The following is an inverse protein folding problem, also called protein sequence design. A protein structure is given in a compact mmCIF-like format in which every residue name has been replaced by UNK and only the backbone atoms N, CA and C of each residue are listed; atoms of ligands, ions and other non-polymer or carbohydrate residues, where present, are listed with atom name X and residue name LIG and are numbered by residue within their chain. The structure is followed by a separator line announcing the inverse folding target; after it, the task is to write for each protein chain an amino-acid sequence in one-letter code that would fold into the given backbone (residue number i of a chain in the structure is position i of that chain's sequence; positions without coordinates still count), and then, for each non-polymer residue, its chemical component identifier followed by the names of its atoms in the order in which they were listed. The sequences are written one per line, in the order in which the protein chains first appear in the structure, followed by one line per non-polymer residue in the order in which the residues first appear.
data_IF_882631492226
#
_entry.id   IF_882631492226
#
_cell.length_a   1.000
_cell.length_b   1.000
_cell.length_c   1.000
_cell.angle_alpha   90.00
_cell.angle_beta   90.00
_cell.angle_gamma   90.00
#
_symmetry.space_group_name_H-M   'P 1'
#
loop_
_entity.id
_entity.type
_entity.pdbx_description
1 polymer ?
#
# COMPACT_ATOMS: atom_id res chain seq x y z
N UNK A 1 -26.44 -10.32 -11.73
CA UNK A 1 -25.74 -10.37 -11.76
C UNK A 1 -25.48 -11.52 -10.23
N UNK A 2 -25.36 -12.63 -10.23
CA UNK A 2 -25.21 -13.20 -8.89
C UNK A 2 -23.70 -12.58 -8.76
N UNK A 3 -23.55 -12.31 -7.49
CA UNK A 3 -22.44 -12.00 -6.57
C UNK A 3 -21.70 -13.15 -6.39
N UNK A 4 -20.65 -13.24 -6.84
CA UNK A 4 -19.51 -14.19 -6.64
C UNK A 4 -19.13 -14.32 -4.95
N UNK A 5 -19.46 -15.57 -4.30
CA UNK A 5 -19.06 -16.01 -3.29
C UNK A 5 -18.04 -15.55 -2.55
N UNK A 6 -17.97 -14.98 -1.70
CA UNK A 6 -16.94 -14.52 -0.99
C UNK A 6 -16.07 -15.14 0.01
N UNK A 7 -16.03 -16.60 -0.28
CA UNK A 7 -15.34 -18.05 0.26
C UNK A 7 -13.59 -17.72 0.31
N UNK A 8 -13.31 -16.66 -0.39
CA UNK A 8 -11.68 -16.89 -0.37
C UNK A 8 -11.33 -15.82 0.07
N UNK A 9 -12.32 -14.88 0.62
CA UNK A 9 -11.42 -13.70 2.37
C UNK A 9 -11.41 -14.06 2.56
N UNK A 10 -9.83 -14.09 3.17
CA UNK A 10 -9.10 -14.48 4.45
C UNK A 10 -8.81 -13.71 5.32
N UNK A 11 -8.94 -11.84 5.15
CA UNK A 11 -8.55 -11.24 5.44
C UNK A 11 -9.28 -9.86 5.59
N UNK A 12 -10.18 -9.14 6.84
CA UNK A 12 -10.60 -7.87 6.57
C UNK A 12 -9.89 -6.69 7.29
N UNK A 13 -9.88 -6.03 6.70
CA UNK A 13 -9.14 -4.61 7.45
C UNK A 13 -10.31 -3.37 7.46
N UNK A 14 -10.43 -3.07 8.41
CA UNK A 14 -11.70 -1.96 8.84
C UNK A 14 -10.76 -1.06 9.22
N UNK A 15 -11.47 0.60 8.72
CA UNK A 15 -10.78 1.87 8.90
C UNK A 15 -10.87 2.73 7.77
N UNK A 16 -9.66 3.98 8.44
CA UNK A 16 -9.72 4.56 7.21
C UNK A 16 -8.49 4.46 6.07
N UNK A 17 -8.76 4.23 4.95
CA UNK A 17 -8.04 4.32 3.55
C UNK A 17 -7.73 5.16 2.64
N UNK A 18 -6.50 5.82 2.32
CA UNK A 18 -6.16 6.74 1.32
C UNK A 18 -5.43 6.74 0.25
N UNK A 19 -6.13 6.99 -0.68
CA UNK A 19 -5.56 6.54 -2.01
C UNK A 19 -5.66 7.45 -2.99
N UNK A 20 -4.75 7.02 -4.27
CA UNK A 20 -5.00 8.03 -5.77
C UNK A 20 -5.64 7.40 -6.61
N UNK A 21 -7.15 7.46 -6.94
CA UNK A 21 -7.27 6.89 -8.25
C UNK A 21 -7.27 7.48 -9.59
N UNK A 22 -7.07 8.75 -9.51
CA UNK A 22 -6.63 9.65 -10.47
C UNK A 22 -5.25 10.33 -10.42
N UNK A 23 -4.30 11.06 -11.17
CA UNK A 23 -3.03 11.27 -11.05
C UNK A 23 -3.54 13.01 -10.23
N UNK A 24 -4.42 13.86 -10.24
CA UNK A 24 -4.69 14.33 -9.07
C UNK A 24 -5.87 14.63 -8.32
N UNK A 25 -6.22 13.45 -7.39
CA UNK A 25 -7.32 13.25 -6.88
C UNK A 25 -6.30 12.39 -5.71
N UNK A 26 -6.71 12.94 -3.98
CA UNK A 26 -6.66 12.67 -2.83
C UNK A 26 -8.06 11.86 -2.83
N UNK A 27 -8.64 10.55 -2.14
CA UNK A 27 -9.84 9.90 -2.01
C UNK A 27 -9.42 9.45 -0.33
N UNK A 28 -9.84 9.84 0.20
CA UNK A 28 -9.96 9.64 1.54
C UNK A 28 -11.19 8.79 2.47
N UNK A 29 -11.35 7.58 2.74
CA UNK A 29 -12.69 6.64 3.06
C UNK A 29 -12.32 6.24 5.00
N UNK A 30 -13.06 7.17 5.40
CA UNK A 30 -12.65 7.13 6.83
C UNK A 30 -13.30 5.81 7.90
N UNK A 31 -14.68 4.92 6.92
CA UNK A 31 -15.12 3.93 7.12
C UNK A 31 -15.07 2.99 6.16
N UNK A 32 -13.78 2.78 5.84
CA UNK A 32 -13.72 1.37 4.54
C UNK A 32 -13.65 0.00 5.16
N UNK A 33 -14.12 -0.76 4.01
CA UNK A 33 -13.74 -2.28 4.39
C UNK A 33 -13.09 -2.85 3.41
N UNK A 34 -12.18 -3.46 3.98
CA UNK A 34 -11.11 -4.54 2.62
C UNK A 34 -10.99 -5.45 2.89
N UNK A 35 -11.75 -6.23 2.11
CA UNK A 35 -11.23 -7.66 1.72
C UNK A 35 -9.90 -8.06 1.17
N UNK A 36 -9.23 -8.94 1.90
CA UNK A 36 -8.11 -9.60 1.01
C UNK A 36 -8.40 -10.88 0.86
N UNK A 37 -8.26 -11.38 -0.12
CA UNK A 37 -8.10 -13.09 -0.85
C UNK A 37 -7.32 -13.58 -0.49
N UNK A 38 -7.20 -14.86 -0.44
CA UNK A 38 -6.28 -16.03 -0.14
C UNK A 38 -4.48 -15.75 -1.13
N UNK A 39 -5.45 -15.16 -2.09
CA UNK A 39 -4.31 -15.48 -3.24
C UNK A 39 -3.62 -13.78 -3.29
N UNK A 40 -3.83 -12.88 -2.28
CA UNK A 40 -2.95 -11.20 -2.10
C UNK A 40 -3.97 -10.20 -3.34
N UNK A 41 -5.25 -10.29 -3.77
CA UNK A 41 -5.71 -9.81 -4.34
C UNK A 41 -7.06 -8.83 -3.67
N UNK A 42 -7.21 -7.76 -3.46
CA UNK A 42 -8.10 -6.82 -2.37
C UNK A 42 -9.31 -6.66 -3.40
N UNK A 43 -10.44 -7.26 -2.83
CA UNK A 43 -11.69 -6.95 -2.97
C UNK A 43 -12.20 -5.59 -2.02
N UNK A 44 -12.59 -4.76 -2.64
CA UNK A 44 -13.49 -3.72 -1.82
C UNK A 44 -15.13 -3.70 -2.00
N UNK A 45 -15.17 -3.90 -0.76
CA UNK A 45 -16.88 -3.71 -0.49
C UNK A 45 -17.28 -2.96 -0.05
N UNK A 46 -18.33 -1.89 0.04
CA UNK A 46 -19.17 -1.06 0.81
C UNK A 46 -20.37 -2.02 1.32
N UNK A 47 -20.34 -2.01 2.78
CA UNK A 47 -21.38 -2.33 3.81
C UNK A 47 -21.23 -4.00 3.94
N UNK A 48 -21.98 -4.92 4.81
CA UNK A 48 -21.81 -6.24 5.52
C UNK A 48 -20.57 -7.38 4.96
N UNK A 49 -19.47 -6.98 4.12
CA UNK A 49 -18.86 -8.25 4.46
C UNK A 49 -19.19 -9.89 4.76
N UNK A 50 -20.04 -10.71 3.53
CA UNK A 50 -20.13 -11.70 4.32
C UNK A 50 -19.23 -12.44 4.81
N UNK A 51 -18.53 -12.47 5.87
CA UNK A 51 -16.97 -13.14 6.22
C UNK A 51 -17.14 -14.27 5.95
N UNK A 52 -15.94 -15.07 5.28
CA UNK A 52 -16.01 -16.77 4.53
C UNK A 52 -15.35 -17.63 6.67
N UNK A 53 -16.31 -18.12 7.00
CA UNK A 53 -15.64 -19.26 7.95
C UNK A 53 -13.79 -18.96 8.00
N UNK A 54 -13.36 -18.27 9.15
CA UNK A 54 -11.40 -18.48 9.50
C UNK A 54 -11.00 -17.20 9.06
N UNK A 55 -12.14 -16.11 8.37
CA UNK A 55 -11.35 -14.80 7.90
C UNK A 55 -10.61 -13.87 9.46
N UNK A 56 -9.89 -13.97 9.18
CA UNK A 56 -8.59 -12.75 10.04
C UNK A 56 -9.51 -11.30 10.23
N UNK A 57 -10.27 -10.19 11.26
CA UNK A 57 -10.89 -9.04 10.80
C UNK A 57 -9.49 -8.16 11.97
N UNK A 58 -9.02 -7.40 11.18
CA UNK A 58 -7.98 -6.32 11.83
C UNK A 58 -8.74 -5.13 11.48
N UNK A 59 -9.42 -4.37 12.75
CA UNK A 59 -9.48 -2.73 12.75
C UNK A 59 -8.33 -1.78 13.03
N UNK A 60 -8.06 -1.08 11.77
CA UNK A 60 -7.12 0.14 12.30
C UNK A 60 -7.16 1.44 13.75
N UNK A 61 -6.13 1.21 14.22
CA UNK A 61 -6.12 2.44 15.18
C UNK A 61 -7.01 3.33 14.90
N UNK A 62 -7.49 3.94 16.00
CA UNK A 62 -8.31 5.18 15.91
C UNK A 62 -7.43 6.28 15.08
N UNK A 63 -6.27 6.05 14.98
CA UNK A 63 -5.73 7.49 14.23
C UNK A 63 -4.63 6.73 12.89
N UNK A 64 -4.86 5.62 12.68
CA UNK A 64 -4.03 5.14 11.77
C UNK A 64 -4.75 4.83 10.51
N UNK A 65 -4.45 4.78 9.58
CA UNK A 65 -4.80 4.70 7.90
C UNK A 65 -3.72 3.59 7.30
N UNK A 66 -4.67 3.33 5.99
CA UNK A 66 -4.17 2.53 5.45
C UNK A 66 -3.68 3.49 3.99
N UNK A 67 -2.60 3.06 3.18
CA UNK A 67 -2.57 3.58 1.86
C UNK A 67 -1.67 2.76 1.01
N UNK A 68 -1.91 2.67 -0.50
CA UNK A 68 -1.36 1.91 -1.26
C UNK A 68 0.35 2.12 -0.73
N UNK A 69 1.26 0.86 -1.16
CA UNK A 69 2.73 0.89 -1.14
C UNK A 69 3.02 2.10 -1.75
N UNK A 70 4.26 2.42 -1.54
CA UNK A 70 4.84 3.36 -2.47
C UNK A 70 5.67 2.69 -3.54
N UNK A 71 5.90 3.56 -4.84
CA UNK A 71 6.60 2.39 -5.58
C UNK A 71 8.12 3.63 -5.75
N UNK A 72 8.43 2.98 -5.77
CA UNK A 72 10.07 3.54 -6.09
C UNK A 72 10.71 2.53 -7.72
N UNK A 73 10.60 3.60 -8.54
CA UNK A 73 10.99 3.36 -10.45
C UNK A 73 12.24 3.30 -10.58
N UNK A 74 13.26 4.12 -9.30
CA UNK A 74 14.07 4.10 -9.18
C UNK A 74 15.47 4.14 -8.74
N UNK A 75 16.04 3.20 -7.95
CA UNK A 75 17.10 3.10 -6.59
C UNK A 75 18.16 2.52 -7.14
N UNK A 76 19.40 3.26 -6.35
CA UNK A 76 20.73 2.63 -6.54
C UNK A 76 21.07 2.01 -5.36
N UNK A 77 20.34 0.16 -5.47
CA UNK A 77 20.57 -0.62 -4.20
C UNK A 77 21.96 -0.62 -3.80
N UNK A 78 22.66 -0.98 -4.58
CA UNK A 78 24.37 -1.19 -4.44
C UNK A 78 25.10 0.08 -3.84
N UNK A 79 24.66 1.02 -4.03
CA UNK A 79 25.10 2.38 -3.41
C UNK A 79 24.47 2.69 -2.13
N UNK A 80 22.93 2.20 -1.34
CA UNK A 80 22.70 2.36 0.04
C UNK A 80 23.60 2.70 0.85
N UNK A 81 24.98 1.66 1.05
CA UNK A 81 26.04 2.04 2.25
C UNK A 81 27.00 3.57 1.50
N UNK A 82 26.23 3.94 0.67
CA UNK A 82 27.02 5.78 0.44
C UNK A 82 25.76 6.50 0.61
N UNK A 83 24.61 6.02 1.01
CA UNK A 83 23.77 7.15 1.56
C UNK A 83 23.79 7.95 2.27
N UNK A 84 23.60 9.42 1.90
CA UNK A 84 24.06 10.54 2.75
C UNK A 84 25.39 11.07 2.74
N UNK A 85 26.51 10.34 2.17
CA UNK A 85 27.96 10.32 1.74
C UNK A 85 28.23 11.22 0.44
N UNK A 86 28.94 11.90 0.16
CA UNK A 86 29.82 12.71 -0.78
C UNK A 86 28.96 13.37 -1.30
N UNK A 87 28.17 13.96 -1.23
CA UNK A 87 27.43 15.30 -1.79
C UNK A 87 28.37 16.57 -1.34
N UNK A 88 29.23 16.56 -0.48
CA UNK A 88 29.83 17.87 -0.06
C UNK A 88 30.38 18.31 -0.76
N UNK A 89 30.97 17.87 -2.03
CA UNK A 89 32.07 18.34 -3.13
C UNK A 89 31.14 18.88 -4.18
N UNK A 90 31.08 19.87 -5.23
CA UNK A 90 30.85 20.81 -6.28
C UNK A 90 31.09 19.73 -7.40
N UNK A 91 31.28 18.16 -7.04
CA UNK A 91 31.65 17.70 -8.33
C UNK A 91 30.58 17.25 -9.28
N UNK A 92 30.44 17.55 -10.56
CA UNK A 92 29.61 17.21 -11.12
C UNK A 92 29.02 15.45 -11.70
N UNK A 93 28.28 15.27 -12.11
CA UNK A 93 27.96 14.22 -12.23
C UNK A 93 28.82 13.06 -12.86
N UNK A 94 29.75 13.68 -13.48
CA UNK A 94 31.00 13.10 -13.94
C UNK A 94 32.33 12.90 -13.37
N UNK A 95 32.69 13.57 -12.15
CA UNK A 95 33.48 13.25 -10.65
C UNK A 95 33.05 12.91 -9.95
N UNK A 96 31.85 11.96 -9.65
CA UNK A 96 31.24 10.64 -8.73
C UNK A 96 31.50 9.64 -9.77
N UNK A 97 32.61 8.63 -9.09
CA UNK A 97 33.56 7.95 -9.78
C UNK A 97 33.53 6.53 -10.17
N UNK A 98 34.31 6.15 -11.13
CA UNK A 98 35.89 5.41 -11.12
C UNK A 98 36.47 5.29 -9.82
N UNK A 99 35.87 4.46 -9.11
CA UNK A 99 36.24 3.90 -7.95
C UNK A 99 35.46 2.50 -7.41
#
# INVERSE_FOLDING_TARGET
MPKRPLDDVVLVIRGTVIDSPELTTLRVRTHAVLGVRAIGTVLREGGEVVLSRGCVIRDLPARGFLCPGLVDTHTHAPQFSFTGIGRGSLRQRVEWPDE
#
